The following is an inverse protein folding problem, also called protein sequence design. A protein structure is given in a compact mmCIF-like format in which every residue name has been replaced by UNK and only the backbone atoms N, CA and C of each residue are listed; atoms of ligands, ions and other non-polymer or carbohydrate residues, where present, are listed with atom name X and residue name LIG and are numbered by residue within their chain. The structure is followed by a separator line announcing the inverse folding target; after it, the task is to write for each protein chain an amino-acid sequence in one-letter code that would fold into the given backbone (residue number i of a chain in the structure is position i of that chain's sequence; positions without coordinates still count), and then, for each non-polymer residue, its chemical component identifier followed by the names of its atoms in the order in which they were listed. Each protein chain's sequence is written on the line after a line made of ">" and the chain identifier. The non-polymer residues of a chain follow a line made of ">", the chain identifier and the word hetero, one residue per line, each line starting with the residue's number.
data_IF_989131393157
#
_entry.id   IF_989131393157
#
_cell.length_a   1.000
_cell.length_b   1.000
_cell.length_c   1.000
_cell.angle_alpha   90.00
_cell.angle_beta   90.00
_cell.angle_gamma   90.00
#
_symmetry.space_group_name_H-M   'P 1'
#
loop_
_entity.id
_entity.type
_entity.pdbx_description
1 polymer ?
#
# COMPACT_ATOMS: atom_id res chain seq x y z
N UNK A 1 1.85 13.06 18.66
CA UNK A 1 0.50 12.88 18.64
C UNK A 1 -0.68 11.75 18.18
N UNK A 2 -1.24 11.16 18.76
CA UNK A 2 -2.10 10.17 18.47
C UNK A 2 -2.72 10.34 16.72
N UNK A 3 -2.77 9.43 15.93
CA UNK A 3 -3.10 9.45 14.34
C UNK A 3 -5.06 9.64 14.26
N UNK A 4 -4.64 10.30 13.80
CA UNK A 4 -7.02 10.57 14.03
C UNK A 4 -7.44 9.93 12.20
N UNK A 5 -8.41 9.77 12.45
CA UNK A 5 -9.17 9.40 10.64
C UNK A 5 -9.69 10.50 10.28
N UNK A 6 -9.57 10.74 9.07
CA UNK A 6 -9.44 11.61 8.28
C UNK A 6 -9.13 13.28 8.52
N UNK A 7 -7.72 12.79 8.86
CA UNK A 7 -7.36 14.50 9.47
C UNK A 7 -6.20 14.16 8.97
N UNK A 8 -5.18 15.37 8.52
CA UNK A 8 -3.59 15.30 8.05
C UNK A 8 -2.85 15.56 8.99
N UNK A 9 -1.98 14.44 8.84
CA UNK A 9 -0.74 14.21 9.84
C UNK A 9 0.13 14.39 8.74
N UNK A 10 1.65 15.68 9.41
CA UNK A 10 2.48 16.40 9.21
C UNK A 10 3.75 14.69 8.93
N UNK A 11 4.43 14.80 7.37
CA UNK A 11 5.75 13.79 7.36
C UNK A 11 6.79 14.62 6.90
N UNK A 12 7.81 13.80 7.26
CA UNK A 12 9.49 14.17 7.57
C UNK A 12 9.77 15.16 6.44
N UNK A 13 9.14 14.76 5.02
CA UNK A 13 9.13 16.18 4.00
C UNK A 13 8.25 17.46 3.19
N UNK A 14 7.84 17.70 4.93
CA UNK A 14 6.21 18.76 4.46
C UNK A 14 5.51 18.27 3.53
N UNK A 15 5.47 17.10 3.48
CA UNK A 15 3.85 16.30 2.76
C UNK A 15 3.29 16.12 3.84
N UNK A 16 1.97 15.90 3.88
CA UNK A 16 0.62 15.39 4.71
C UNK A 16 0.21 13.71 4.34
N UNK A 17 -0.53 13.32 4.99
CA UNK A 17 -0.55 12.00 5.54
C UNK A 17 -1.76 12.14 6.00
N UNK A 18 -2.68 11.67 5.18
CA UNK A 18 -4.38 11.34 5.34
C UNK A 18 -5.14 10.02 5.63
N UNK A 19 -5.39 9.94 6.55
CA UNK A 19 -5.79 8.51 6.41
C UNK A 19 -7.66 8.70 5.83
N UNK A 20 -7.77 7.49 5.38
CA UNK A 20 -8.75 8.34 4.78
C UNK A 20 -10.19 6.60 5.91
N UNK A 21 -11.15 7.06 6.56
CA UNK A 21 -12.10 6.29 7.21
C UNK A 21 -12.86 5.00 6.01
N UNK A 22 -13.09 5.41 5.02
CA UNK A 22 -13.32 4.60 4.28
C UNK A 22 -12.52 3.41 3.79
N UNK A 23 -11.19 2.85 3.83
CA UNK A 23 -10.11 2.17 3.94
C UNK A 23 -10.15 1.69 5.33
N UNK A 24 -11.06 1.90 6.47
CA UNK A 24 -11.00 1.26 7.18
C UNK A 24 -12.57 0.50 8.04
N UNK A 25 -13.92 1.19 7.40
CA UNK A 25 -15.09 0.79 7.71
C UNK A 25 -15.47 -0.61 6.83
N UNK A 26 -15.53 -1.49 7.29
CA UNK A 26 -16.06 -2.89 6.93
C UNK A 26 -17.37 -2.61 6.39
N UNK A 27 -17.92 -1.50 6.43
CA UNK A 27 -19.31 -1.01 5.90
C UNK A 27 -19.53 -0.97 4.15
N UNK A 28 -18.52 -0.25 3.93
CA UNK A 28 -17.82 -0.34 2.27
C UNK A 28 -17.45 -2.00 1.66
N UNK A 29 -18.76 -1.98 1.08
CA UNK A 29 -18.21 -3.60 0.77
C UNK A 29 -17.49 -2.97 -1.26
N UNK A 30 -17.14 -2.56 -1.18
CA UNK A 30 -16.39 -2.52 -2.13
C UNK A 30 -14.76 -2.09 -2.40
N UNK A 31 -14.24 -1.29 -1.09
CA UNK A 31 -13.16 -1.06 -1.13
C UNK A 31 -12.49 -1.80 0.06
N UNK A 32 -10.76 -2.18 -0.11
CA UNK A 32 -10.05 -3.14 0.75
C UNK A 32 -10.11 -2.21 1.80
N UNK A 33 -9.94 -2.65 2.73
CA UNK A 33 -10.08 -2.52 4.15
C UNK A 33 -8.55 -3.33 5.37
N UNK A 34 -8.10 -1.78 5.90
CA UNK A 34 -6.97 -2.18 6.37
C UNK A 34 -7.06 -2.95 7.85
N UNK A 35 -5.86 -3.88 8.08
CA UNK A 35 -6.14 -4.73 9.12
C UNK A 35 -5.32 -4.13 11.04
N UNK A 36 -4.08 -3.47 9.82
CA UNK A 36 -2.73 -3.09 10.73
C UNK A 36 -3.90 -1.24 11.13
N UNK A 37 -2.91 -0.97 12.29
CA UNK A 37 -3.49 0.24 13.02
C UNK A 37 -3.20 1.54 12.23
N UNK A 38 -3.45 2.76 12.55
CA UNK A 38 -2.98 3.68 11.93
C UNK A 38 -1.68 4.16 12.16
N UNK A 39 -0.61 3.78 13.03
CA UNK A 39 0.44 4.25 12.85
C UNK A 39 1.49 3.28 12.35
N UNK A 40 0.97 2.13 12.06
CA UNK A 40 1.52 1.06 11.27
C UNK A 40 1.29 2.19 9.85
N UNK A 41 0.25 2.02 9.52
CA UNK A 41 -0.20 2.31 8.36
C UNK A 41 0.71 3.69 7.93
N UNK A 42 1.24 4.73 8.64
CA UNK A 42 1.63 5.82 8.70
C UNK A 42 3.43 5.70 8.74
N UNK A 43 3.58 4.67 9.25
CA UNK A 43 5.21 4.01 9.35
C UNK A 43 5.27 3.36 8.23
N UNK A 44 4.81 2.76 7.52
CA UNK A 44 4.61 1.73 6.16
C UNK A 44 4.76 2.60 4.96
N UNK A 45 3.67 3.91 5.38
CA UNK A 45 4.18 4.73 4.33
C UNK A 45 5.42 6.01 4.03
N UNK A 46 5.93 6.02 5.27
CA UNK A 46 7.20 6.52 5.54
C UNK A 46 8.22 5.97 5.03
N UNK A 47 8.31 4.91 5.54
CA UNK A 47 8.97 3.50 4.77
C UNK A 47 9.25 3.51 3.39
N UNK A 48 7.90 3.61 2.76
CA UNK A 48 8.03 3.26 1.04
C UNK A 48 8.89 4.29 0.66
N UNK A 49 8.40 5.68 1.17
CA UNK A 49 9.14 7.38 0.59
C UNK A 49 10.53 6.99 0.87
N UNK A 50 10.63 6.80 2.17
CA UNK A 50 12.47 6.51 3.01
C UNK A 50 13.05 5.70 1.69
N UNK A 51 12.67 4.67 1.17
CA UNK A 51 12.96 3.16 0.80
C UNK A 51 13.05 3.91 -1.15
N UNK A 52 12.29 4.71 -1.30
CA UNK A 52 12.49 5.17 -2.37
C UNK A 52 11.47 4.22 -3.68
N UNK A 53 10.04 3.22 -2.71
CA UNK A 53 9.74 2.34 -3.73
C UNK A 53 8.65 3.48 -4.29
N UNK A 54 8.72 3.98 -5.40
CA UNK A 54 7.96 5.64 -6.42
C UNK A 54 7.91 4.53 -7.28
N UNK A 55 6.31 4.95 -8.14
CA UNK A 55 6.12 4.36 -8.80
C UNK A 55 5.63 6.08 -9.42
N UNK A 56 5.71 6.66 -10.35
CA UNK A 56 5.16 7.68 -11.33
C UNK A 56 4.09 7.21 -12.33
N UNK A 57 2.87 7.73 -12.32
CA UNK A 57 1.64 7.72 -13.01
C UNK A 57 2.02 8.23 -14.53
N UNK A 58 2.60 7.68 -15.04
CA UNK A 58 2.78 7.98 -16.82
C UNK A 58 1.69 8.20 -17.59
N UNK A 59 0.72 8.44 -17.33
CA UNK A 59 -0.72 8.86 -17.64
C UNK A 59 -1.06 10.38 -17.23
N UNK A 60 -0.75 10.73 -15.98
CA UNK A 60 -1.08 11.91 -15.37
C UNK A 60 0.41 12.22 -14.30
N UNK A 61 0.75 13.04 -14.98
CA UNK A 61 1.54 14.11 -14.30
C UNK A 61 1.53 14.80 -12.85
N UNK A 62 0.53 14.66 -12.30
CA UNK A 62 0.09 14.87 -10.73
C UNK A 62 -0.18 13.76 -10.47
N UNK A 63 0.39 12.47 -10.62
CA UNK A 63 0.23 11.03 -9.55
C UNK A 63 1.58 10.43 -9.40
N UNK A 64 1.95 9.89 -8.14
CA UNK A 64 2.71 9.08 -7.55
C UNK A 64 2.31 8.54 -6.68
N UNK A 65 2.65 6.85 -6.64
CA UNK A 65 2.55 6.11 -5.76
C UNK A 65 3.41 5.37 -4.92
N UNK A 66 3.87 4.94 -3.71
CA UNK A 66 4.50 4.42 -3.20
C UNK A 66 4.03 2.96 -2.79
N UNK A 67 4.94 1.67 -2.60
CA UNK A 67 4.58 0.38 -2.08
C UNK A 67 5.07 0.14 -1.11
N UNK A 68 4.60 -0.31 -0.52
CA UNK A 68 5.20 -1.23 0.85
C UNK A 68 4.60 -2.67 1.41
N UNK A 69 4.97 -3.48 1.73
CA UNK A 69 5.04 -4.47 2.34
C UNK A 69 5.88 -4.78 3.94
N UNK A 70 5.29 -5.94 4.70
CA UNK A 70 5.82 -6.00 6.04
C UNK A 70 6.19 -7.72 5.89
N UNK A 71 7.03 -7.93 6.19
CA UNK A 71 7.65 -9.76 6.35
C UNK A 71 7.97 -9.50 7.76
N UNK A 72 7.13 -10.62 8.53
CA UNK A 72 7.42 -11.06 9.68
C UNK A 72 7.50 -12.61 10.03
N UNK A 73 9.20 -12.59 10.73
CA UNK A 73 9.36 -13.96 10.80
C UNK A 73 8.70 -15.20 9.52
N UNK A 74 10.02 -15.08 8.50
CA UNK A 74 9.42 -15.46 6.85
C UNK A 74 8.78 -15.64 6.40
N UNK A 75 7.23 -14.98 6.87
CA UNK A 75 6.10 -14.66 6.31
C UNK A 75 5.75 -13.45 6.10
N UNK A 76 5.11 -13.09 4.86
CA UNK A 76 4.48 -11.72 4.62
C UNK A 76 3.51 -11.41 5.83
N UNK A 77 3.25 -10.55 6.10
CA UNK A 77 2.18 -10.28 7.03
C UNK A 77 1.16 -9.67 6.11
N UNK A 78 -0.44 -10.01 6.75
CA UNK A 78 -1.68 -9.37 6.16
C UNK A 78 -1.36 -8.17 6.38
N UNK A 79 -1.56 -7.36 5.89
CA UNK A 79 -1.96 -5.67 6.22
C UNK A 79 -3.56 -5.41 6.05
N UNK A 80 -3.92 -5.69 5.25
CA UNK A 80 -5.64 -5.66 5.01
C UNK A 80 -6.63 -7.22 4.31
N UNK A 81 -7.82 -6.37 4.17
CA UNK A 81 -8.52 -7.60 3.11
C UNK A 81 -8.93 -6.61 2.31
N UNK A 82 -9.41 -8.00 1.31
CA UNK A 82 -10.33 -7.91 -0.03
C UNK A 82 -11.74 -8.22 0.60
N UNK A 83 -12.44 -6.76 0.20
CA UNK A 83 -13.95 -6.61 0.49
C UNK A 83 -14.93 -7.36 -0.56
N UNK A 84 -14.02 -7.41 -1.87
CA UNK A 84 -14.76 -8.17 -2.85
C UNK A 84 -15.27 -8.74 -2.89
N UNK A 85 -16.98 -8.33 -3.23
CA UNK A 85 -18.04 -9.70 -3.12
C UNK A 85 -18.06 -10.73 -3.54
N UNK A 86 -16.97 -11.61 -3.98
CA UNK A 86 -16.77 -12.92 -4.09
C UNK A 86 -15.98 -13.84 -3.59
N UNK A 87 -14.82 -12.99 -3.03
CA UNK A 87 -13.61 -13.78 -2.32
C UNK A 87 -13.23 -13.06 -1.20
N UNK A 88 -13.23 -13.39 0.39
CA UNK A 88 -12.43 -12.77 0.90
C UNK A 88 -10.90 -13.28 1.31
N UNK A 89 -9.88 -12.46 1.16
CA UNK A 89 -8.36 -12.84 1.37
C UNK A 89 -7.41 -11.56 1.86
N UNK A 90 -6.38 -12.14 2.31
CA UNK A 90 -5.60 -11.30 3.33
C UNK A 90 -4.61 -10.44 1.75
N UNK A 91 -5.16 -9.04 1.81
CA UNK A 91 -3.83 -8.40 1.40
C UNK A 91 -2.54 -8.09 2.10
N UNK A 92 -1.25 -8.06 1.02
CA UNK A 92 0.04 -8.42 1.92
C UNK A 92 0.63 -6.96 1.46
N UNK A 93 0.07 -6.21 0.44
CA UNK A 93 1.09 -4.63 -0.12
C UNK A 93 -0.09 -3.41 0.28
N UNK A 94 0.63 -2.76 0.63
CA UNK A 94 -0.07 -1.57 0.87
C UNK A 94 0.70 -0.41 -0.58
N UNK A 95 -0.15 0.10 -0.89
CA UNK A 95 0.13 1.57 -2.10
C UNK A 95 -0.12 2.70 -1.36
N UNK A 96 0.13 3.69 -1.67
CA UNK A 96 0.34 4.99 -1.15
C UNK A 96 0.18 5.71 -2.33
N UNK A 97 -1.24 6.67 -2.35
CA UNK A 97 -1.06 7.50 -3.53
C UNK A 97 -0.62 8.88 -3.00
N UNK A 98 0.10 9.48 -4.06
CA UNK A 98 0.27 11.19 -3.84
C UNK A 98 -0.45 11.86 -4.60
N UNK A 99 -1.27 12.53 -4.64
CA UNK A 99 -1.85 13.79 -4.86
C UNK A 99 -0.72 15.38 -4.50
N UNK A 100 0.19 14.99 -5.96
CA UNK A 100 1.43 16.24 -6.00
C UNK A 100 1.32 17.37 -5.73
N UNK A 101 0.05 17.88 -6.23
CA UNK A 101 -0.39 19.24 -6.23
C UNK A 101 -0.85 19.44 -4.81
N UNK A 102 -1.52 18.79 -4.14
CA UNK A 102 -1.80 18.92 -2.96
C UNK A 102 -0.98 18.50 -1.83
N UNK A 103 0.16 17.82 -1.82
CA UNK A 103 1.08 17.59 -1.30
C UNK A 103 0.26 16.06 -0.32
N UNK A 104 -0.52 15.89 -0.52
CA UNK A 104 -1.08 14.75 0.20
C UNK A 104 -0.87 12.99 -0.01
N UNK A 105 -0.43 12.30 0.32
CA UNK A 105 -0.09 11.06 0.72
C UNK A 105 -1.61 10.48 1.34
N UNK A 106 -1.89 9.53 1.17
CA UNK A 106 -2.69 8.16 1.27
C UNK A 106 -2.97 6.54 1.23
N UNK A 107 -2.99 6.15 1.88
CA UNK A 107 -2.94 4.52 1.71
C UNK A 107 -4.23 3.81 1.52
N UNK A 108 -4.20 2.39 1.08
CA UNK A 108 -4.75 1.15 1.19
C UNK A 108 -4.32 0.20 0.79
N UNK A 109 -4.94 -0.81 1.44
CA UNK A 109 -4.39 -2.33 1.07
C UNK A 109 -4.50 -2.07 -0.33
N UNK A 110 -3.61 -2.97 -0.97
CA UNK A 110 -3.78 -3.05 -2.59
C UNK A 110 -4.11 -3.92 -2.77
N UNK A 111 -5.13 -4.40 -4.10
CA UNK A 111 -5.83 -5.33 -3.90
C UNK A 111 -5.09 -5.92 -5.79
N UNK A 112 -4.10 -6.47 -5.56
CA UNK A 112 -3.50 -7.04 -6.92
C UNK A 112 -3.40 -8.26 -7.50
N UNK A 113 -4.12 -8.86 -6.74
CA UNK A 113 -5.53 -9.70 -7.41
C UNK A 113 -6.60 -9.50 -8.29
N UNK A 114 -7.26 -8.75 -7.85
CA UNK A 114 -8.41 -8.16 -8.32
C UNK A 114 -7.84 -7.10 -9.38
N UNK A 115 -7.15 -5.95 -9.16
CA UNK A 115 -6.93 -4.49 -9.90
C UNK A 115 -5.18 -4.63 -10.41
N UNK A 116 -5.11 -4.67 -12.10
CA UNK A 116 -3.51 -4.64 -12.51
C UNK A 116 -3.02 -3.45 -12.17
N UNK A 117 -3.89 -1.82 -11.24
CA UNK A 117 -3.57 -0.76 -10.72
C UNK A 117 -2.88 -0.70 -9.51
N UNK A 118 -2.80 -2.08 -8.95
CA UNK A 118 -2.63 -2.07 -7.34
C UNK A 118 -1.45 -2.62 -7.39
N UNK A 119 -0.72 -3.35 -8.64
CA UNK A 119 0.55 -3.87 -8.48
C UNK A 119 1.97 -3.45 -9.12
N UNK A 120 2.40 -3.03 -8.18
CA UNK A 120 4.20 -2.51 -7.85
C UNK A 120 4.91 -3.07 -9.47
N UNK A 121 5.70 -2.04 -10.17
CA UNK A 121 6.31 -2.42 -11.13
C UNK A 121 7.36 -3.17 -11.05
N UNK A 122 7.80 -3.85 -12.03
CA UNK A 122 9.07 -4.53 -11.87
C UNK A 122 10.09 -4.33 -11.08
N UNK A 123 10.26 -3.31 -11.24
CA UNK A 123 11.70 -1.98 -10.42
C UNK A 123 11.77 -2.28 -8.94
N UNK A 124 10.43 -2.16 -8.57
CA UNK A 124 9.90 -2.02 -6.85
C UNK A 124 10.19 -3.56 -6.21
N UNK A 125 9.40 -4.26 -7.19
CA UNK A 125 9.38 -5.70 -6.77
C UNK A 125 10.59 -6.57 -6.73
N UNK A 126 11.87 -6.29 -7.97
CA UNK A 126 13.28 -6.36 -7.85
C UNK A 126 14.06 -5.54 -6.51
N UNK A 127 13.77 -5.07 -6.11
CA UNK A 127 14.43 -4.19 -5.13
C UNK A 127 13.46 -4.70 -3.91
N UNK A 128 12.72 -4.96 -3.84
CA UNK A 128 12.14 -5.62 -2.04
C UNK A 128 12.68 -7.38 -2.63
N UNK A 129 12.95 -7.69 -3.42
CA UNK A 129 13.50 -9.39 -3.33
C UNK A 129 15.13 -9.07 -3.10
N UNK A 130 15.77 -7.82 -3.64
CA UNK A 130 17.34 -7.26 -3.13
C UNK A 130 17.68 -7.30 -1.48
N UNK A 131 16.33 -6.54 -0.74
CA UNK A 131 16.27 -6.51 0.47
C UNK A 131 15.68 -7.65 1.15
N UNK A 132 15.55 -9.01 0.36
CA UNK A 132 14.90 -10.14 1.28
C UNK A 132 13.51 -10.09 1.39
N UNK A 133 12.86 -8.98 1.31
CA UNK A 133 10.85 -8.40 1.89
C UNK A 133 10.28 -9.26 0.75
N UNK A 134 10.52 -9.98 -0.44
CA UNK A 134 10.38 -10.61 -1.09
C UNK A 134 11.15 -11.75 -1.89
N UNK A 135 10.39 -12.91 -1.89
CA UNK A 135 11.20 -14.04 -2.95
C UNK A 135 11.18 -13.94 -4.41
N UNK A 136 12.04 -14.63 -5.35
CA UNK A 136 11.59 -14.59 -6.67
C UNK A 136 10.09 -15.30 -7.30
N UNK A 137 9.73 -16.11 -5.90
CA UNK A 137 8.58 -16.95 -6.49
C UNK A 137 7.56 -15.82 -6.20
N UNK A 138 7.48 -15.39 -5.05
CA UNK A 138 6.54 -14.16 -4.54
C UNK A 138 6.42 -13.48 -5.64
N UNK A 139 7.62 -12.74 -6.06
CA UNK A 139 7.13 -12.02 -7.32
C UNK A 139 6.55 -12.29 -8.28
N UNK A 140 6.53 -13.55 -8.93
CA UNK A 140 5.89 -13.79 -9.72
C UNK A 140 4.85 -13.80 -9.54
N UNK A 141 4.04 -14.96 -7.99
CA UNK A 141 2.90 -14.88 -7.96
C UNK A 141 2.35 -13.25 -7.67
N UNK A 142 2.70 -12.35 -7.13
CA UNK A 142 2.56 -10.82 -7.24
C UNK A 142 2.21 -10.33 -8.94
N UNK A 143 2.95 -10.46 -9.70
CA UNK A 143 2.80 -9.88 -11.07
C UNK A 143 1.84 -10.92 -11.56
N UNK A 144 1.61 -12.31 -11.41
CA UNK A 144 0.24 -12.50 -12.10
C UNK A 144 -1.02 -12.61 -11.56
N UNK A 145 -0.97 -11.51 -10.51
CA UNK A 145 -2.45 -11.38 -9.40
C UNK A 145 -2.63 -12.68 -9.05
N UNK A 146 -2.02 -13.74 -7.93
CA UNK A 146 -1.92 -14.61 -7.39
C UNK A 146 -1.97 -14.59 -5.73
N UNK A 147 -2.13 -15.40 -5.17
CA UNK A 147 -2.50 -15.96 -3.77
C UNK A 147 -0.91 -15.86 -3.57
N UNK A 148 -0.40 -15.59 -2.33
CA UNK A 148 1.27 -16.17 -1.86
C UNK A 148 0.91 -17.06 -1.13
#
# INVERSE_FOLDING_TARGET
>A
MPFLLDESNEMYNSDNYYFYSKHRSKVNKVASVWLIDLKEEFSLCEDAIKKRYLQDDFKSDNKRFAYNLKRTSNKLAILGESNSNAKHYGLIIAKFNNDIEKRIWHGYPADYIANQQDKPNDSILKEMIKKNLITPREMNKIKRGLKI
#
